data_IF_174620149716
#
_entry.id   IF_174620149716
#
_cell.length_a   1.000
_cell.length_b   1.000
_cell.length_c   1.000
_cell.angle_alpha   90.00
_cell.angle_beta   90.00
_cell.angle_gamma   90.00
#
_symmetry.space_group_name_H-M   'P 1'
#
loop_
_entity.id
_entity.type
_entity.pdbx_description
1 polymer ?
#
# COMPACT_ATOMS: atom_id res chain seq x y z
N UNK A 1 18.76 9.97 3.78
CA UNK A 1 18.88 10.86 3.55
C UNK A 1 17.27 11.86 4.14
N UNK A 2 17.16 12.72 3.94
CA UNK A 2 16.08 13.43 4.80
C UNK A 2 14.47 12.88 4.21
N UNK A 3 14.46 11.83 3.41
CA UNK A 3 12.95 11.40 2.88
C UNK A 3 12.40 10.52 3.55
N UNK A 4 13.14 9.65 4.12
CA UNK A 4 12.33 9.03 5.13
C UNK A 4 10.97 9.06 5.59
N UNK A 5 11.06 10.03 6.14
CA UNK A 5 9.28 10.29 6.88
C UNK A 5 8.96 10.27 5.60
N UNK A 6 9.21 11.02 4.57
CA UNK A 6 7.91 11.83 3.50
C UNK A 6 7.57 10.57 3.13
N UNK A 7 8.17 9.47 3.13
CA UNK A 7 8.08 8.05 2.09
C UNK A 7 7.47 7.45 2.62
N UNK A 8 7.20 7.65 4.14
CA UNK A 8 6.33 6.76 5.10
C UNK A 8 4.79 7.48 4.91
N UNK A 9 4.72 8.48 4.54
CA UNK A 9 3.72 9.36 4.80
C UNK A 9 3.78 8.60 3.14
N UNK A 10 3.97 9.28 2.09
CA UNK A 10 3.46 8.75 0.53
C UNK A 10 2.94 7.35 0.54
N UNK A 11 3.32 6.54 1.44
CA UNK A 11 2.74 5.22 1.20
C UNK A 11 1.20 5.45 1.50
N UNK A 12 0.86 5.79 2.47
CA UNK A 12 -1.08 5.97 2.27
C UNK A 12 -1.05 6.23 1.25
N UNK A 13 -0.31 7.57 0.64
CA UNK A 13 -0.85 8.17 -0.24
C UNK A 13 -0.91 7.64 -1.49
N UNK A 14 -0.13 6.21 -1.81
CA UNK A 14 -0.05 5.65 -2.70
C UNK A 14 -1.21 4.77 -2.68
N UNK A 15 -1.52 4.28 -1.58
CA UNK A 15 -2.76 3.71 -1.28
C UNK A 15 -4.02 3.92 -1.80
N UNK A 16 -4.48 4.94 -1.65
CA UNK A 16 -5.27 5.74 -2.40
C UNK A 16 -4.84 5.77 -3.55
N UNK A 17 -4.12 6.62 -4.09
CA UNK A 17 -3.66 6.49 -5.66
C UNK A 17 -3.97 4.92 -6.22
N UNK A 18 -3.60 3.61 -5.84
CA UNK A 18 -4.26 2.57 -6.27
C UNK A 18 -5.14 2.38 -6.15
N UNK A 19 -5.88 2.50 -5.52
CA UNK A 19 -7.02 2.17 -5.02
C UNK A 19 -7.79 2.48 -6.43
N UNK A 20 -7.79 3.82 -6.62
CA UNK A 20 -8.66 5.21 -7.43
C UNK A 20 -8.31 4.96 -9.25
N UNK A 21 -7.04 4.66 -9.14
CA UNK A 21 -6.55 4.11 -10.09
C UNK A 21 -7.30 2.54 -10.41
N UNK A 22 -7.62 2.11 -9.71
CA UNK A 22 -8.43 1.05 -10.66
C UNK A 22 -9.80 1.00 -10.34
N UNK A 23 -10.21 2.07 -10.24
CA UNK A 23 -11.56 3.07 -9.97
C UNK A 23 -12.64 2.20 -9.41
N UNK A 24 -12.29 1.92 -8.01
CA UNK A 24 -12.42 1.44 -6.61
C UNK A 24 -13.00 2.12 -5.44
N UNK A 25 -14.27 2.36 -4.67
CA UNK A 25 -14.43 3.36 -4.22
C UNK A 25 -13.59 2.75 -2.98
N UNK A 26 -13.74 3.46 -1.84
CA UNK A 26 -13.45 2.59 -0.38
C UNK A 26 -14.49 1.39 0.08
N UNK A 27 -15.63 2.11 -0.33
CA UNK A 27 -16.58 0.66 -0.02
C UNK A 27 -16.38 -0.54 -0.91
N UNK A 28 -16.13 -0.04 -2.07
CA UNK A 28 -15.89 -1.39 -2.87
C UNK A 28 -14.29 -2.26 -2.73
N UNK A 29 -13.55 -1.29 -2.00
CA UNK A 29 -12.12 -1.84 -1.65
C UNK A 29 -12.89 -2.44 -0.13
N UNK A 30 -13.21 -2.18 0.58
CA UNK A 30 -13.68 -2.88 2.07
C UNK A 30 -14.57 -4.14 1.99
N UNK A 31 -15.14 -4.05 0.96
CA UNK A 31 -16.23 -5.52 0.31
C UNK A 31 -15.21 -6.42 -0.02
N UNK A 32 -14.12 -5.79 -0.91
CA UNK A 32 -13.21 -6.87 -1.64
C UNK A 32 -12.29 -7.65 -0.67
N UNK A 33 -12.09 -6.49 0.60
CA UNK A 33 -10.71 -7.03 1.47
C UNK A 33 -11.77 -7.64 2.66
N UNK A 34 -13.05 -7.44 2.60
CA UNK A 34 -13.87 -8.38 3.95
C UNK A 34 -13.73 -7.58 5.25
N UNK A 35 -13.38 -6.62 4.93
CA UNK A 35 -13.72 -5.40 6.59
C UNK A 35 -14.33 -4.32 5.85
N UNK A 36 -14.53 -3.25 7.14
CA UNK A 36 -15.50 -2.13 6.97
C UNK A 36 -14.93 -0.66 6.11
N UNK A 37 -15.32 -0.37 5.83
CA UNK A 37 -15.05 1.05 4.78
C UNK A 37 -14.09 1.90 6.16
N UNK A 38 -14.61 1.76 7.33
CA UNK A 38 -13.24 2.93 8.05
C UNK A 38 -12.31 2.41 8.15
N UNK A 39 -11.83 0.70 8.24
CA UNK A 39 -10.92 0.34 7.95
C UNK A 39 -9.60 0.63 6.99
N UNK A 40 -10.45 0.61 5.91
CA UNK A 40 -9.99 1.40 4.19
C UNK A 40 -9.57 2.79 4.51
N UNK A 41 -10.33 3.43 5.07
CA UNK A 41 -9.79 5.08 5.07
C UNK A 41 -8.84 4.63 6.56
N UNK A 42 -8.70 4.22 7.48
CA UNK A 42 -7.73 4.17 8.36
C UNK A 42 -5.96 3.68 7.69
N UNK A 43 -6.77 2.92 6.91
CA UNK A 43 -5.24 2.72 6.10
C UNK A 43 -4.41 3.43 5.04
N UNK A 44 -5.56 4.18 4.66
CA UNK A 44 -4.85 5.64 3.55
C UNK A 44 -5.22 6.54 4.14
N UNK A 45 -5.03 7.11 5.51
CA UNK A 45 -4.68 8.22 6.11
C UNK A 45 -3.00 8.62 6.84
N UNK A 46 -2.37 9.95 6.04
CA UNK A 46 -1.07 9.87 6.14
C UNK A 46 -0.47 9.54 7.32
N UNK A 47 0.80 9.28 7.16
CA UNK A 47 1.01 8.57 8.96
C UNK A 47 0.88 7.59 8.95
N UNK A 48 -0.06 6.84 8.89
CA UNK A 48 -0.50 5.53 9.20
C UNK A 48 0.54 4.46 9.19
N UNK A 49 0.45 3.72 9.87
CA UNK A 49 1.40 2.36 10.13
C UNK A 49 0.64 1.45 9.34
N UNK A 50 0.89 1.15 8.19
CA UNK A 50 0.49 -0.65 7.70
C UNK A 50 1.41 -2.02 7.72
N UNK A 51 0.58 -2.87 8.26
CA UNK A 51 1.50 -4.03 7.83
C UNK A 51 1.75 -4.24 6.80
N UNK A 52 2.34 -5.29 6.86
CA UNK A 52 3.00 -5.59 5.56
C UNK A 52 1.83 -6.80 4.79
N UNK A 53 1.26 -7.74 5.33
CA UNK A 53 0.08 -8.80 5.24
C UNK A 53 -1.21 -7.76 4.94
N UNK A 54 -1.03 -6.42 5.70
CA UNK A 54 -2.48 -5.92 5.43
C UNK A 54 -2.42 -5.34 3.65
N UNK A 55 -1.13 -4.74 3.56
CA UNK A 55 -0.65 -4.13 2.10
C UNK A 55 -1.01 -5.22 0.81
N UNK A 56 -0.54 -6.25 1.38
CA UNK A 56 -0.41 -7.41 0.33
C UNK A 56 -2.02 -7.58 -0.17
N UNK A 57 -2.80 -7.88 0.92
CA UNK A 57 -4.11 -8.41 0.76
C UNK A 57 -4.47 -6.96 0.34
N UNK A 58 -4.47 -5.34 0.46
CA UNK A 58 -4.98 -4.66 -0.07
C UNK A 58 -4.38 -4.69 -2.02
N UNK A 59 -3.40 -4.79 -2.07
CA UNK A 59 -2.30 -4.99 -3.32
C UNK A 59 -4.18 -5.94 -4.19
N UNK A 60 -3.54 -6.97 -3.55
CA UNK A 60 -4.61 -8.58 -4.14
C UNK A 60 -5.78 -7.83 -4.13
N UNK A 61 -6.40 -6.96 -3.40
CA UNK A 61 -7.56 -6.91 -3.73
C UNK A 61 -8.17 -5.83 -5.22
N UNK A 62 -7.14 -5.50 -4.96
CA UNK A 62 -7.12 -4.50 -6.28
C UNK A 62 -6.79 -5.14 -7.29
N UNK A 63 -6.76 -6.16 -7.61
CA UNK A 63 -6.04 -6.82 -8.69
C UNK A 63 -4.49 -7.17 -9.12
N UNK A 64 -3.42 -6.46 -7.65
CA UNK A 64 -2.45 -6.31 -8.27
C UNK A 64 -1.68 -7.52 -7.98
N UNK A 65 -0.15 -7.91 -7.80
CA UNK A 65 0.87 -8.42 -7.09
C UNK A 65 2.11 -7.23 -6.00
N UNK A 66 1.91 -7.38 -4.85
CA UNK A 66 2.91 -7.03 -4.12
C UNK A 66 4.67 -7.14 -4.62
N UNK A 67 5.45 -6.58 -4.87
CA UNK A 67 6.80 -6.86 -4.66
C UNK A 67 7.70 -5.84 -3.76
N UNK A 68 8.16 -6.13 -3.11
CA UNK A 68 9.15 -5.21 -2.81
C UNK A 68 10.82 -5.29 -3.51
N UNK A 69 11.30 -4.15 -3.54
CA UNK A 69 12.25 -3.64 -4.11
C UNK A 69 13.57 -3.15 -3.48
N UNK A 70 14.58 -3.95 -2.81
CA UNK A 70 15.58 -3.42 -1.88
C UNK A 70 16.88 -3.02 -2.47
N UNK A 71 17.45 -2.09 -2.36
CA UNK A 71 18.51 -1.44 -3.06
C UNK A 71 19.58 -1.34 -2.02
N UNK A 72 20.72 -2.19 -2.04
CA UNK A 72 22.27 -1.99 -1.69
C UNK A 72 22.69 -1.25 -1.69
N UNK A 73 23.79 -0.90 -0.72
CA UNK A 73 24.66 0.08 -0.68
C UNK A 73 25.57 0.29 -1.80
N UNK A 74 25.84 -1.13 -2.62
CA UNK A 74 26.80 -1.22 -3.39
C UNK A 74 25.97 -1.01 -5.26
N UNK A 75 24.97 -0.33 -5.16
CA UNK A 75 23.80 -0.22 -5.83
C UNK A 75 23.24 -0.96 -6.98
N UNK A 76 23.33 -2.39 -5.82
CA UNK A 76 22.50 -3.31 -7.00
C UNK A 76 21.19 -3.53 -6.09
N UNK A 77 20.25 -4.00 -6.69
CA UNK A 77 18.68 -4.37 -6.68
C UNK A 77 18.20 -6.00 -6.19
N UNK A 78 17.32 -6.14 -5.00
CA UNK A 78 17.10 -7.24 -5.10
C UNK A 78 15.28 -7.36 -4.94
N UNK A 79 14.68 -7.96 -6.34
CA UNK A 79 13.19 -7.82 -5.91
C UNK A 79 12.38 -9.10 -5.74
N UNK A 80 11.44 -9.54 -5.24
CA UNK A 80 11.07 -10.54 -4.50
C UNK A 80 9.47 -10.17 -4.62
N UNK A 81 8.25 -10.62 -4.57
CA UNK A 81 7.19 -11.24 -4.35
C UNK A 81 7.35 -11.27 -2.63
N UNK A 82 5.97 -10.43 -2.11
CA UNK A 82 5.99 -11.12 -1.02
C UNK A 82 4.56 -11.98 -0.91
#
# INVERSE_FOLDING_TARGET
KAKKAASDMLLNIHLAELREHMKLTQGEMAKELGVKQPTISDMEKPGRDVRLSSLKRYVEAAGGTLRLDVELPDGSHFGFEV
#
